data_IF_757087567942
#
_entry.id   IF_757087567942
#
_cell.length_a   1.000
_cell.length_b   1.000
_cell.length_c   1.000
_cell.angle_alpha   90.00
_cell.angle_beta   90.00
_cell.angle_gamma   90.00
#
_symmetry.space_group_name_H-M   'P 1'
#
loop_
_entity.id
_entity.type
_entity.pdbx_description
1 polymer ?
#
# COMPACT_ATOMS: atom_id res chain seq x y z
N UNK A 1 -21.32 53.81 -36.39
CA UNK A 1 -20.40 53.26 -36.37
C UNK A 1 -20.21 52.59 -35.13
N UNK A 2 -20.13 50.90 -35.30
CA UNK A 2 -19.96 50.46 -34.36
C UNK A 2 -18.74 49.32 -34.49
N UNK A 3 -17.88 49.25 -33.84
CA UNK A 3 -16.69 48.68 -33.64
C UNK A 3 -16.87 46.88 -33.36
N UNK A 4 -16.37 46.35 -34.43
CA UNK A 4 -16.17 44.94 -33.85
C UNK A 4 -15.06 44.50 -33.60
N UNK A 5 -15.03 44.31 -31.80
CA UNK A 5 -13.77 43.43 -31.13
C UNK A 5 -13.86 41.99 -31.75
N UNK A 6 -12.77 41.52 -32.70
CA UNK A 6 -12.61 40.22 -32.35
C UNK A 6 -12.06 39.87 -31.48
N UNK A 7 -12.76 39.13 -29.97
CA UNK A 7 -12.26 38.32 -29.34
C UNK A 7 -10.83 36.93 -29.83
N UNK A 8 -9.90 37.32 -29.59
CA UNK A 8 -9.43 35.86 -30.30
C UNK A 8 -9.47 34.64 -29.17
N UNK A 9 -8.63 33.72 -29.62
CA UNK A 9 -8.85 32.27 -28.45
C UNK A 9 -8.43 32.49 -27.02
N UNK A 10 -8.81 32.07 -26.18
CA UNK A 10 -8.68 32.11 -24.88
C UNK A 10 -7.34 31.25 -24.56
N UNK A 11 -6.04 31.69 -24.11
CA UNK A 11 -4.95 30.66 -23.99
C UNK A 11 -5.26 29.79 -22.50
N UNK A 12 -6.47 29.67 -21.69
CA UNK A 12 -6.63 29.15 -20.71
C UNK A 12 -6.96 27.40 -20.29
N UNK A 13 -6.60 26.91 -21.92
CA UNK A 13 -7.42 25.45 -21.90
C UNK A 13 -5.81 24.85 -21.87
N UNK A 14 -5.12 23.94 -21.05
CA UNK A 14 -3.87 22.88 -21.40
C UNK A 14 -4.29 22.12 -22.63
N UNK A 15 -3.59 22.56 -23.95
CA UNK A 15 -3.91 21.53 -24.92
C UNK A 15 -3.29 20.31 -24.35
N UNK A 16 -4.23 19.09 -24.06
CA UNK A 16 -4.13 18.00 -23.91
C UNK A 16 -4.43 17.18 -25.28
N UNK A 17 -3.12 17.07 -26.04
CA UNK A 17 -3.10 16.52 -26.97
C UNK A 17 -1.99 16.17 -27.84
N UNK A 18 -1.04 15.50 -26.81
CA UNK A 18 -0.40 14.66 -27.74
C UNK A 18 -0.63 13.37 -27.72
N UNK A 19 -1.52 12.42 -28.52
CA UNK A 19 -1.06 11.40 -28.86
C UNK A 19 -0.61 10.59 -29.32
N UNK A 20 0.25 10.59 -27.95
CA UNK A 20 1.26 9.34 -28.08
C UNK A 20 0.79 8.41 -28.65
N UNK A 21 1.47 7.80 -30.16
CA UNK A 21 1.26 6.45 -30.53
C UNK A 21 2.08 5.41 -29.10
N UNK A 22 1.33 4.71 -28.79
CA UNK A 22 2.31 3.66 -27.88
C UNK A 22 1.66 2.67 -28.91
N UNK A 23 2.65 1.95 -29.09
CA UNK A 23 2.55 0.31 -29.80
C UNK A 23 1.85 -0.60 -28.02
N UNK A 24 0.29 -0.64 -28.15
CA UNK A 24 0.07 -1.33 -27.23
C UNK A 24 0.01 -3.30 -27.80
N UNK A 25 1.42 -3.43 -27.68
CA UNK A 25 1.23 -4.94 -27.08
C UNK A 25 0.16 -5.37 -26.23
N UNK A 26 -0.20 -5.75 -26.79
CA UNK A 26 -1.04 -6.92 -26.21
C UNK A 26 -0.70 -7.41 -24.34
N UNK A 27 -1.01 -6.91 -23.48
CA UNK A 27 -0.41 -6.84 -22.22
C UNK A 27 -0.72 -8.17 -21.51
N UNK A 28 -2.14 -8.49 -21.96
CA UNK A 28 -2.93 -9.77 -21.21
C UNK A 28 -2.17 -10.83 -21.41
N UNK A 29 -2.06 -11.20 -22.70
CA UNK A 29 -1.51 -12.46 -23.32
C UNK A 29 0.06 -12.80 -23.45
N UNK A 30 1.33 -11.53 -23.14
CA UNK A 30 2.28 -11.56 -22.93
C UNK A 30 2.54 -11.90 -21.04
N UNK A 31 1.10 -11.43 -20.56
CA UNK A 31 1.46 -11.66 -19.28
C UNK A 31 1.37 -12.67 -18.37
N UNK A 32 0.15 -13.39 -19.37
CA UNK A 32 -0.17 -15.07 -18.79
C UNK A 32 0.95 -15.98 -18.78
N UNK A 33 1.78 -15.39 -20.05
CA UNK A 33 2.87 -16.37 -20.67
C UNK A 33 4.12 -15.83 -19.62
N UNK A 34 3.97 -14.78 -19.13
CA UNK A 34 5.24 -14.73 -18.09
C UNK A 34 5.38 -15.38 -17.13
N UNK A 35 4.30 -15.40 -16.22
CA UNK A 35 3.58 -15.78 -14.93
C UNK A 35 3.92 -17.37 -15.43
N UNK A 36 3.78 -18.28 -16.07
CA UNK A 36 3.73 -19.49 -16.75
C UNK A 36 5.21 -19.87 -16.66
N UNK A 37 5.76 -19.25 -17.85
CA UNK A 37 7.42 -19.14 -17.33
C UNK A 37 8.39 -19.09 -15.91
N UNK A 38 7.64 -18.24 -15.55
CA UNK A 38 8.43 -18.09 -13.67
C UNK A 38 7.62 -19.46 -13.36
N UNK A 39 6.47 -19.62 -13.12
CA UNK A 39 5.88 -20.85 -12.32
C UNK A 39 7.08 -21.96 -13.13
N UNK A 40 6.96 -22.35 -14.09
CA UNK A 40 8.01 -23.02 -14.40
C UNK A 40 9.50 -23.20 -14.45
N UNK A 41 10.46 -21.99 -14.36
CA UNK A 41 11.37 -22.29 -13.95
C UNK A 41 11.74 -22.74 -12.42
N UNK A 42 10.81 -22.02 -11.29
CA UNK A 42 10.91 -22.07 -10.45
C UNK A 42 10.30 -22.98 -9.50
N UNK A 43 9.96 -24.41 -9.98
CA UNK A 43 9.75 -25.50 -9.80
C UNK A 43 11.20 -26.11 -9.76
N UNK A 44 11.18 -26.89 -8.59
CA UNK A 44 12.20 -27.89 -8.35
C UNK A 44 11.63 -29.15 -9.44
N UNK A 45 10.62 -29.22 -10.12
CA UNK A 45 10.52 -30.82 -10.70
C UNK A 45 10.87 -30.42 -11.91
N UNK A 46 11.19 -29.10 -12.85
CA UNK A 46 11.94 -28.84 -13.85
C UNK A 46 13.21 -29.48 -14.15
N UNK A 47 14.08 -28.88 -12.76
CA UNK A 47 15.05 -29.00 -12.41
C UNK A 47 15.47 -30.65 -12.64
N UNK A 48 14.86 -31.47 -12.16
CA UNK A 48 14.66 -32.48 -11.87
C UNK A 48 14.89 -33.48 -13.18
N UNK A 49 13.42 -32.97 -14.48
CA UNK A 49 13.31 -33.39 -15.39
C UNK A 49 14.73 -33.26 -16.27
N UNK A 50 15.25 -31.67 -16.26
CA UNK A 50 17.15 -31.44 -17.54
C UNK A 50 17.46 -32.48 -16.96
N UNK A 51 17.82 -32.62 -15.19
CA UNK A 51 19.25 -33.44 -15.20
C UNK A 51 19.30 -35.11 -15.59
N UNK A 52 17.22 -35.80 -15.30
CA UNK A 52 17.32 -36.71 -15.99
C UNK A 52 17.33 -37.16 -17.12
N UNK A 53 16.74 -36.22 -18.26
CA UNK A 53 16.60 -35.97 -19.69
C UNK A 53 18.38 -36.02 -19.99
N UNK A 54 19.25 -35.34 -19.18
CA UNK A 54 20.81 -35.18 -19.40
C UNK A 54 21.57 -36.68 -19.33
N UNK A 55 20.95 -37.35 -17.89
CA UNK A 55 21.57 -38.46 -17.50
C UNK A 55 21.18 -39.73 -18.67
N UNK A 56 19.78 -39.96 -19.09
CA UNK A 56 19.29 -39.82 -19.97
C UNK A 56 20.45 -40.63 -21.32
N UNK A 57 20.53 -39.12 -21.55
CA UNK A 57 21.33 -39.28 -22.72
C UNK A 57 22.40 -40.02 -22.84
N UNK A 58 23.37 -39.53 -21.88
CA UNK A 58 24.88 -40.22 -21.67
C UNK A 58 24.64 -41.25 -20.96
N UNK A 59 23.55 -42.01 -20.29
CA UNK A 59 23.34 -43.59 -20.25
C UNK A 59 23.22 -44.03 -21.47
N UNK A 60 22.52 -43.38 -22.33
CA UNK A 60 22.31 -44.21 -24.16
C UNK A 60 23.56 -43.91 -24.98
N UNK A 61 24.96 -43.09 -24.62
CA UNK A 61 25.58 -42.83 -25.26
C UNK A 61 26.73 -43.57 -24.56
N UNK A 62 26.38 -43.57 -23.28
CA UNK A 62 28.00 -44.57 -22.85
C UNK A 62 27.64 -46.31 -22.93
N UNK A 63 26.28 -47.06 -23.12
CA UNK A 63 25.93 -47.92 -22.96
C UNK A 63 25.59 -48.97 -24.07
N UNK A 64 24.98 -47.72 -25.30
CA UNK A 64 24.85 -48.11 -26.73
C UNK A 64 26.23 -48.59 -27.20
N UNK A 65 26.31 -49.82 -27.90
CA UNK A 65 27.38 -50.64 -28.65
C UNK A 65 27.63 -49.37 -29.51
N UNK A 66 28.80 -49.79 -30.46
CA UNK A 66 29.46 -48.64 -30.93
C UNK A 66 29.11 -48.33 -32.71
N UNK A 67 27.95 -48.86 -32.60
CA UNK A 67 26.98 -48.80 -34.44
C UNK A 67 25.71 -47.76 -33.81
N UNK A 68 25.56 -47.77 -32.61
CA UNK A 68 24.05 -47.22 -32.26
C UNK A 68 24.53 -45.51 -31.76
N UNK A 69 25.96 -45.37 -31.49
CA UNK A 69 26.11 -44.30 -30.38
C UNK A 69 26.35 -43.18 -31.72
N UNK A 70 25.03 -42.05 -30.92
CA UNK A 70 24.72 -40.72 -31.96
C UNK A 70 25.83 -39.92 -31.49
N UNK A 71 26.43 -39.90 -30.00
CA UNK A 71 27.05 -38.65 -30.06
C UNK A 71 27.80 -39.45 -28.86
N UNK A 72 29.13 -39.80 -29.31
CA UNK A 72 30.84 -40.06 -28.42
C UNK A 72 31.56 -39.03 -27.99
N UNK A 73 31.94 -39.36 -26.92
CA UNK A 73 32.98 -38.19 -26.09
C UNK A 73 34.04 -37.88 -27.47
N UNK A 74 33.98 -36.55 -27.06
CA UNK A 74 33.73 -35.55 -25.68
C UNK A 74 31.81 -34.99 -26.13
N UNK A 75 31.14 -35.20 -26.60
CA UNK A 75 29.43 -35.29 -26.40
C UNK A 75 29.36 -33.71 -27.12
N UNK A 76 29.73 -33.92 -28.57
CA UNK A 76 29.86 -32.28 -29.37
C UNK A 76 28.22 -32.35 -29.46
N UNK A 77 27.35 -32.80 -29.62
CA UNK A 77 25.59 -33.11 -29.73
C UNK A 77 24.77 -32.33 -28.62
N UNK A 78 25.44 -33.11 -27.61
CA UNK A 78 24.69 -32.10 -26.25
C UNK A 78 25.39 -31.28 -25.73
N UNK A 79 26.61 -30.67 -26.15
CA UNK A 79 27.55 -29.58 -25.79
C UNK A 79 26.18 -28.58 -26.75
N UNK A 80 26.55 -28.55 -28.18
CA UNK A 80 25.83 -27.43 -29.19
C UNK A 80 24.51 -27.27 -28.59
N UNK A 81 23.79 -28.49 -27.63
CA UNK A 81 22.14 -28.34 -27.44
C UNK A 81 22.33 -27.61 -26.03
N UNK A 82 23.17 -27.61 -25.22
CA UNK A 82 23.49 -27.33 -24.46
C UNK A 82 23.54 -25.36 -24.29
N UNK A 83 24.61 -25.20 -25.36
CA UNK A 83 24.87 -24.02 -25.87
C UNK A 83 23.96 -23.21 -26.63
N UNK A 84 23.21 -23.50 -27.60
CA UNK A 84 21.52 -22.93 -27.80
C UNK A 84 21.06 -22.75 -26.83
N UNK A 85 20.73 -23.93 -25.68
CA UNK A 85 19.76 -23.64 -25.04
C UNK A 85 20.07 -22.09 -23.94
N UNK A 86 21.08 -22.01 -23.65
CA UNK A 86 21.21 -20.85 -23.06
C UNK A 86 21.39 -19.30 -24.12
N UNK A 87 21.75 -19.44 -25.06
CA UNK A 87 21.59 -18.96 -26.07
C UNK A 87 19.69 -18.58 -26.40
N UNK A 88 19.08 -18.97 -26.32
CA UNK A 88 17.96 -18.48 -26.33
C UNK A 88 17.10 -18.29 -25.43
N UNK A 89 17.40 -18.76 -23.91
CA UNK A 89 16.95 -18.43 -23.14
C UNK A 89 17.30 -16.94 -22.41
N UNK A 90 18.53 -15.78 -22.96
CA UNK A 90 18.94 -14.31 -23.20
C UNK A 90 17.52 -13.62 -23.48
N UNK A 91 16.92 -14.14 -24.75
CA UNK A 91 15.84 -12.79 -25.21
C UNK A 91 14.55 -12.97 -24.48
N UNK A 92 14.59 -14.46 -23.65
CA UNK A 92 13.27 -14.81 -23.46
C UNK A 92 12.88 -14.25 -22.05
N UNK A 93 14.41 -14.26 -21.03
CA UNK A 93 14.45 -13.55 -20.19
C UNK A 93 14.53 -12.25 -19.99
N UNK A 94 14.72 -11.94 -21.14
CA UNK A 94 14.86 -10.04 -21.32
C UNK A 94 13.23 -9.49 -21.87
N UNK A 95 12.21 -10.14 -22.08
CA UNK A 95 11.05 -9.79 -21.97
C UNK A 95 10.45 -10.11 -21.20
N UNK A 96 10.39 -11.74 -20.12
CA UNK A 96 10.30 -11.17 -18.78
C UNK A 96 10.51 -10.16 -17.85
N UNK A 97 11.60 -9.77 -17.82
CA UNK A 97 11.91 -8.78 -17.53
C UNK A 97 11.42 -7.43 -17.51
N UNK A 98 11.84 -7.07 -18.84
CA UNK A 98 11.03 -5.77 -19.46
C UNK A 98 9.68 -5.38 -18.37
N UNK A 99 8.80 -6.63 -18.75
CA UNK A 99 7.75 -6.56 -17.97
C UNK A 99 7.33 -6.08 -16.57
N UNK A 100 8.53 -7.00 -15.54
CA UNK A 100 8.92 -7.02 -14.28
C UNK A 100 9.02 -5.61 -13.91
N UNK A 101 10.22 -4.47 -14.61
CA UNK A 101 10.25 -3.32 -14.28
C UNK A 101 8.98 -2.27 -15.05
N UNK A 102 8.10 -2.75 -15.80
CA UNK A 102 7.07 -1.80 -16.14
C UNK A 102 6.15 -1.86 -14.94
N UNK A 103 5.76 -3.29 -14.32
CA UNK A 103 4.50 -3.23 -12.81
C UNK A 103 5.41 -2.69 -11.75
N UNK A 104 6.88 -2.48 -11.65
CA UNK A 104 7.83 -2.12 -10.62
C UNK A 104 7.70 -0.81 -11.00
N UNK A 105 7.47 0.20 -12.22
CA UNK A 105 7.29 1.60 -12.30
C UNK A 105 5.99 1.93 -11.53
N UNK A 106 5.36 1.47 -12.05
CA UNK A 106 3.63 1.79 -12.49
C UNK A 106 3.08 1.60 -10.43
N UNK A 107 3.64 0.82 -9.86
CA UNK A 107 3.68 0.68 -8.19
C UNK A 107 4.62 1.89 -7.61
N UNK A 108 5.92 1.57 -8.08
CA UNK A 108 6.25 3.03 -7.20
C UNK A 108 5.44 4.50 -7.93
N UNK A 109 4.89 4.56 -8.79
CA UNK A 109 3.94 5.79 -8.98
C UNK A 109 3.00 5.62 -7.90
N UNK A 110 2.39 4.73 -7.77
CA UNK A 110 1.11 4.62 -6.75
C UNK A 110 1.59 4.99 -5.20
N UNK A 111 2.76 4.33 -5.06
CA UNK A 111 3.43 4.67 -3.75
C UNK A 111 3.79 5.75 -3.39
N UNK A 112 4.18 6.68 -4.47
CA UNK A 112 4.50 8.15 -4.62
C UNK A 112 3.37 8.64 -3.71
N UNK A 113 2.37 8.44 -4.89
CA UNK A 113 0.99 9.65 -4.60
C UNK A 113 0.40 8.90 -3.65
N UNK A 114 0.58 7.81 -3.23
CA UNK A 114 -0.12 7.24 -1.75
C UNK A 114 0.83 8.17 -0.48
N UNK A 115 2.08 8.00 -0.72
CA UNK A 115 2.87 9.04 0.21
C UNK A 115 2.74 10.37 0.41
N UNK A 116 2.65 11.04 -1.05
CA UNK A 116 2.06 12.38 -0.89
C UNK A 116 0.47 12.83 0.21
N UNK A 117 -0.24 12.03 -0.13
CA UNK A 117 -1.76 11.88 0.36
C UNK A 117 -1.53 11.60 1.80
N UNK A 118 -0.54 10.57 2.65
CA UNK A 118 -0.37 10.55 3.80
C UNK A 118 0.73 11.15 4.23
N UNK A 119 1.27 12.16 3.52
CA UNK A 119 2.15 13.10 3.65
C UNK A 119 0.82 14.59 4.32
N UNK A 120 0.03 14.79 3.32
CA UNK A 120 -0.97 15.52 3.54
C UNK A 120 -2.22 15.07 4.93
N UNK A 121 -2.13 13.77 4.91
CA UNK A 121 -3.15 13.57 5.90
C UNK A 121 -2.77 13.96 7.75
N UNK A 122 -1.15 13.66 7.18
CA UNK A 122 -0.92 13.88 8.80
C UNK A 122 -0.29 15.45 9.15
N UNK A 123 -0.18 16.19 7.97
CA UNK A 123 0.06 17.54 8.44
C UNK A 123 -1.92 18.31 8.43
N UNK A 124 -2.90 17.74 8.44
CA UNK A 124 -4.29 18.03 8.48
C UNK A 124 -4.50 17.60 9.95
N UNK A 125 -3.73 16.24 10.49
CA UNK A 125 -4.03 15.59 11.61
C UNK A 125 -3.28 16.64 12.52
N UNK A 126 -2.09 17.08 12.53
CA UNK A 126 -1.23 18.00 12.83
C UNK A 126 -1.69 19.29 13.24
N UNK A 127 -2.58 19.94 12.48
CA UNK A 127 -3.98 21.40 12.53
C UNK A 127 -4.58 21.21 13.22
N UNK A 128 -5.12 19.99 13.05
CA UNK A 128 -6.79 19.96 14.06
C UNK A 128 -6.04 19.22 15.27
N UNK A 129 -5.14 19.01 15.52
CA UNK A 129 -4.66 18.08 17.21
C UNK A 129 -3.99 19.57 17.71
N UNK A 130 -3.58 20.88 16.94
CA UNK A 130 -3.04 21.95 17.72
C UNK A 130 -4.44 22.65 17.71
N UNK A 131 -5.26 22.49 17.13
CA UNK A 131 -6.65 23.44 17.25
C UNK A 131 -7.33 22.72 18.31
N UNK A 132 -7.39 21.61 18.39
CA UNK A 132 -7.69 21.27 19.40
C UNK A 132 -7.58 21.26 21.23
N UNK A 133 -5.86 21.33 20.66
CA UNK A 133 -5.25 21.72 22.22
C UNK A 133 -5.13 22.76 22.30
N UNK A 134 -5.47 23.86 21.49
CA UNK A 134 -5.87 25.31 21.93
C UNK A 134 -7.15 25.29 22.85
N UNK A 135 -7.72 25.32 21.81
CA UNK A 135 -9.50 24.74 22.22
C UNK A 135 -9.70 24.26 23.92
N UNK A 136 -9.09 23.01 23.77
CA UNK A 136 -9.05 22.49 25.39
C UNK A 136 -8.23 23.51 26.11
N UNK A 137 -7.16 24.20 25.73
CA UNK A 137 -6.06 25.24 26.71
C UNK A 137 -7.27 26.24 27.20
N UNK A 138 -8.15 26.96 26.54
CA UNK A 138 -8.80 27.69 27.05
C UNK A 138 -10.12 27.13 28.10
N UNK A 139 -10.34 26.43 28.07
CA UNK A 139 -11.22 25.62 28.50
C UNK A 139 -10.90 24.82 29.75
N UNK A 140 -9.41 24.73 29.89
CA UNK A 140 -8.59 23.74 31.49
C UNK A 140 -8.13 24.92 31.70
N UNK A 141 -8.55 26.18 31.70
CA UNK A 141 -7.36 26.81 32.49
C UNK A 141 -7.41 26.50 34.22
N UNK A 142 -6.76 25.88 34.87
CA UNK A 142 -6.84 25.50 35.93
C UNK A 142 -7.88 26.37 36.94
N UNK A 143 -7.37 27.29 37.11
CA UNK A 143 -8.58 28.48 37.40
C UNK A 143 -9.78 28.24 37.43
N UNK A 144 -10.58 28.44 35.99
CA UNK A 144 -11.55 28.04 35.79
C UNK A 144 -12.39 26.89 36.13
N UNK A 145 -11.55 25.61 36.04
CA UNK A 145 -11.64 24.42 36.21
C UNK A 145 -12.19 24.36 37.66
N UNK A 146 -10.55 25.13 38.44
CA UNK A 146 -11.22 25.21 40.28
C UNK A 146 -12.28 26.08 40.38
N UNK A 147 -12.52 26.99 39.79
CA UNK A 147 -13.58 28.15 39.86
C UNK A 147 -15.01 27.05 40.05
N UNK A 148 -15.14 26.28 39.18
CA UNK A 148 -16.46 25.74 38.75
C UNK A 148 -16.78 24.18 39.74
N UNK A 149 -15.42 23.60 40.19
CA UNK A 149 -15.46 22.85 40.48
C UNK A 149 -15.68 23.13 42.46
N UNK A 150 -15.03 24.29 42.29
CA UNK A 150 -15.84 25.06 44.06
C UNK A 150 -17.05 25.44 44.28
N UNK A 151 -17.65 26.19 43.14
CA UNK A 151 -19.19 26.60 43.05
C UNK A 151 -19.56 25.45 42.93
N UNK A 152 -19.80 24.36 42.29
CA UNK A 152 -20.47 22.69 41.99
C UNK A 152 -20.45 22.23 43.98
N UNK A 153 -19.39 22.46 44.55
CA UNK A 153 -18.98 22.12 45.81
C UNK A 153 -19.91 23.00 47.09
N UNK A 154 -19.65 24.33 46.63
CA UNK A 154 -20.30 24.99 48.03
C UNK A 154 -22.27 24.96 47.61
N UNK A 155 -22.25 24.58 46.40
CA UNK A 155 -23.95 24.45 46.06
C UNK A 155 -24.28 23.08 46.54
N UNK A 156 -23.07 22.09 46.21
CA UNK A 156 -23.92 20.69 47.50
C UNK A 156 -23.25 21.12 49.10
N UNK A 157 -22.69 21.81 49.58
CA UNK A 157 -22.46 21.92 50.99
C UNK A 157 -23.82 22.69 50.97
N UNK A 158 -24.16 23.30 50.57
CA UNK A 158 -25.49 25.04 51.55
C UNK A 158 -26.78 23.65 50.77
N UNK A 159 -27.00 22.75 49.49
CA UNK A 159 -28.31 21.78 50.07
C UNK A 159 -28.15 20.66 51.00
N UNK A 160 -26.80 19.94 51.56
CA UNK A 160 -26.72 19.46 52.84
C UNK A 160 -26.91 20.36 53.91
N UNK A 161 -26.38 21.58 53.67
CA UNK A 161 -26.89 22.16 55.34
C UNK A 161 -28.23 22.57 55.58
N UNK A 162 -28.97 23.07 54.53
CA UNK A 162 -30.08 23.13 54.16
C UNK A 162 -31.26 22.20 54.82
N UNK A 163 -30.55 21.06 54.31
CA UNK A 163 -31.47 19.83 54.59
C UNK A 163 -31.31 19.63 56.13
N UNK A 164 -30.19 20.06 56.65
CA UNK A 164 -29.62 19.35 57.92
C UNK A 164 -30.54 20.37 59.06
N UNK A 165 -30.58 22.05 58.74
CA UNK A 165 -31.28 22.38 59.55
C UNK A 165 -32.94 22.44 59.15
N UNK A 166 -33.63 22.17 58.00
CA UNK A 166 -34.74 21.43 58.14
C UNK A 166 -34.89 20.17 58.85
N UNK A 167 -34.73 19.20 59.28
CA UNK A 167 -34.37 18.52 59.82
C UNK A 167 -34.35 18.67 61.37
N UNK A 168 -33.65 19.71 61.70
CA UNK A 168 -33.44 20.13 62.91
C UNK A 168 -34.59 20.63 64.09
N UNK A 169 -35.24 21.33 62.73
CA UNK A 169 -36.11 22.45 63.17
C UNK A 169 -37.64 21.51 63.44
N UNK A 170 -37.52 20.44 62.39
CA UNK A 170 -38.60 19.48 62.55
C UNK A 170 -38.39 18.52 63.80
N UNK A 171 -37.08 17.95 64.07
CA UNK A 171 -37.05 17.60 65.34
C UNK A 171 -37.34 18.48 66.72
N UNK A 172 -37.03 19.29 67.31
CA UNK A 172 -37.15 20.39 68.28
C UNK A 172 -38.89 20.38 67.73
N UNK A 173 -39.57 21.26 67.01
CA UNK A 173 -40.83 20.95 66.94
C UNK A 173 -41.63 19.80 67.33
N UNK A 174 -41.43 18.57 66.93
CA UNK A 174 -41.64 17.60 67.47
C UNK A 174 -41.36 17.28 69.21
N UNK A 175 -40.45 17.69 69.86
CA UNK A 175 -39.93 17.33 71.30
C UNK A 175 -40.61 18.56 71.94
N UNK A 176 -41.03 19.41 71.62
CA UNK A 176 -41.94 21.43 71.92
C UNK A 176 -43.71 20.70 71.68
N UNK A 177 -43.80 20.00 70.95
CA UNK A 177 -45.42 19.17 70.92
C UNK A 177 -45.65 18.05 71.98
N UNK A 178 -44.13 17.48 72.59
CA UNK A 178 -44.28 15.83 73.11
C UNK A 178 -44.45 16.56 74.87
N UNK A 179 -44.73 17.44 75.52
CA UNK A 179 -44.69 18.21 76.79
C UNK A 179 -45.79 18.92 76.83
#
# INVERSE_FOLDING_TARGET
>A
MARNERRGPRLDQPLERSRTIRPTFDSETAGRVSERVARFFGSWRFLGWMTVAILAWLAWNTLAPTHLRIDPFPFLFLTLVLSLQASYAAPLILLAQNRQADRDRVQFQEDRDRTERLLANADYLTREVSALRLALGELATRDFLRGEIKTLLEEFSDLLDSDFDRKSELDNTQQKDNL
#
